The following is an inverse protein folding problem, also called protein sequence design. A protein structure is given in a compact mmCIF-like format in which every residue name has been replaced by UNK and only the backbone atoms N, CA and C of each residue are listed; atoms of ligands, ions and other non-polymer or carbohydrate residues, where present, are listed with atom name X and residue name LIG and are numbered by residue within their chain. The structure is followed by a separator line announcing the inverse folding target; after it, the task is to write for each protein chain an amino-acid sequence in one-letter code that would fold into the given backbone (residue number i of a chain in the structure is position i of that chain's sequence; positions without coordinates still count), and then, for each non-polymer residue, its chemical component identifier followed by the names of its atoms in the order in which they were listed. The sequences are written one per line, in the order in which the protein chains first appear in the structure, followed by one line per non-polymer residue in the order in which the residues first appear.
data_IF_034089837053
#
_entry.id   IF_034089837053
#
_cell.length_a   1.000
_cell.length_b   1.000
_cell.length_c   1.000
_cell.angle_alpha   90.00
_cell.angle_beta   90.00
_cell.angle_gamma   90.00
#
_symmetry.space_group_name_H-M   'P 1'
#
loop_
_entity.id
_entity.type
_entity.pdbx_description
1 polymer ?
#
# COMPACT_ATOMS: atom_id res chain seq x y z
N UNK A 1 0.61 18.31 10.06
CA UNK A 1 -0.73 18.43 10.56
C UNK A 1 -1.25 17.33 9.05
N UNK A 2 -2.16 16.90 8.93
CA UNK A 2 -2.63 16.20 8.12
C UNK A 2 -3.58 17.09 7.34
N UNK A 3 -3.86 17.60 6.03
CA UNK A 3 -5.13 17.84 5.39
C UNK A 3 -6.22 16.76 4.64
N UNK A 4 -7.11 16.27 5.27
CA UNK A 4 -7.95 15.60 4.83
C UNK A 4 -9.34 16.04 3.61
N UNK A 5 -9.40 17.51 3.75
CA UNK A 5 -10.45 18.58 3.28
C UNK A 5 -9.94 18.62 1.45
N UNK A 6 -8.91 18.00 1.45
CA UNK A 6 -8.03 18.73 0.15
C UNK A 6 -8.63 17.94 -1.10
N UNK A 7 -9.91 17.89 -1.74
CA UNK A 7 -10.15 16.76 -3.40
C UNK A 7 -9.21 16.85 -4.15
N UNK A 8 -8.43 15.74 -4.35
CA UNK A 8 -7.76 15.60 -5.80
C UNK A 8 -8.36 14.66 -6.76
N UNK A 9 -8.44 15.08 -8.47
CA UNK A 9 -9.16 14.24 -9.03
C UNK A 9 -8.30 13.32 -9.22
N UNK A 10 -8.79 12.01 -9.73
CA UNK A 10 -8.34 10.87 -10.01
C UNK A 10 -8.59 10.29 -11.38
N UNK A 11 -8.90 11.53 -12.07
CA UNK A 11 -9.12 10.70 -13.27
C UNK A 11 -7.77 10.35 -14.21
N UNK A 12 -8.06 9.32 -15.27
CA UNK A 12 -6.76 10.11 -15.86
C UNK A 12 -5.59 9.47 -15.37
N UNK A 13 -5.80 9.14 -14.00
CA UNK A 13 -4.57 7.89 -12.88
C UNK A 13 -4.84 6.48 -12.94
N UNK A 14 -5.57 6.00 -13.60
CA UNK A 14 -5.80 4.80 -14.11
C UNK A 14 -6.34 3.95 -12.91
N UNK A 15 -7.05 4.91 -12.28
CA UNK A 15 -7.96 4.14 -11.14
C UNK A 15 -9.81 3.12 -11.02
N UNK A 16 -9.11 2.26 -10.70
CA UNK A 16 -10.40 1.04 -11.01
C UNK A 16 -11.62 1.93 -10.46
N UNK A 17 -11.45 2.63 -9.65
CA UNK A 17 -12.59 2.77 -8.16
C UNK A 17 -13.51 4.09 -9.48
N UNK A 18 -12.69 5.33 -10.25
CA UNK A 18 -13.01 6.32 -10.86
C UNK A 18 -13.41 5.98 -12.61
N UNK A 19 -12.15 4.51 -12.85
CA UNK A 19 -12.27 4.75 -14.66
C UNK A 19 -13.29 3.85 -14.94
N UNK A 20 -13.85 2.49 -13.93
CA UNK A 20 -14.96 2.14 -14.11
C UNK A 20 -16.39 2.87 -14.66
N UNK A 21 -17.04 4.09 -14.12
CA UNK A 21 -17.79 5.59 -13.99
C UNK A 21 -17.75 6.08 -14.97
N UNK A 22 -16.31 6.10 -15.88
CA UNK A 22 -16.07 7.42 -16.66
C UNK A 22 -16.66 7.69 -17.47
N UNK A 23 -17.29 8.99 -17.58
CA UNK A 23 -18.11 9.67 -18.63
C UNK A 23 -19.56 9.59 -18.26
N UNK A 24 -20.05 9.05 -16.82
CA UNK A 24 -21.21 8.68 -15.99
C UNK A 24 -21.07 9.77 -14.92
N UNK A 25 -22.29 10.48 -14.24
CA UNK A 25 -23.08 11.00 -13.18
C UNK A 25 -22.86 10.26 -11.81
N UNK A 26 -22.30 8.79 -11.94
CA UNK A 26 -22.00 7.89 -10.76
C UNK A 26 -20.98 8.73 -9.83
N UNK A 27 -20.96 8.68 -8.85
CA UNK A 27 -19.82 8.24 -7.30
C UNK A 27 -19.45 7.28 -7.00
N UNK A 28 -18.63 6.98 -7.06
CA UNK A 28 -18.09 5.27 -6.85
C UNK A 28 -17.62 5.12 -5.11
N UNK A 29 -17.75 4.45 -4.55
CA UNK A 29 -18.40 4.44 -3.03
C UNK A 29 -18.01 2.90 -2.70
N UNK A 30 -17.58 1.74 -3.54
CA UNK A 30 -17.53 0.54 -3.70
C UNK A 30 -16.00 -0.11 -3.21
N UNK A 31 -15.21 0.37 -3.87
CA UNK A 31 -13.73 -0.50 -3.58
C UNK A 31 -13.12 0.27 -2.50
N UNK A 32 -12.25 -0.38 -1.85
CA UNK A 32 -11.83 0.04 -0.64
C UNK A 32 -10.12 0.58 -0.64
N UNK A 33 -10.54 1.58 -1.55
CA UNK A 33 -9.09 2.72 -1.72
C UNK A 33 -9.97 4.18 -1.65
N UNK A 34 -8.70 5.10 -1.04
CA UNK A 34 -9.45 6.17 -0.40
C UNK A 34 -8.91 7.57 -1.50
N UNK A 35 -9.69 8.36 -1.81
CA UNK A 35 -9.95 9.59 -1.82
C UNK A 35 -8.40 10.46 -1.43
N UNK A 36 -7.50 10.32 -0.87
CA UNK A 36 -6.98 10.85 0.05
C UNK A 36 -5.42 10.80 -0.36
N UNK A 37 -4.75 11.55 -0.38
CA UNK A 37 -3.28 11.53 -0.98
C UNK A 37 -2.46 11.24 0.13
N UNK A 38 -1.60 10.23 -0.22
CA UNK A 38 -0.52 9.18 0.42
C UNK A 38 0.39 10.51 1.24
N UNK A 39 0.40 9.78 2.69
CA UNK A 39 1.80 11.10 3.31
C UNK A 39 2.98 11.71 2.72
N UNK A 40 3.15 12.99 3.14
CA UNK A 40 4.34 13.12 2.01
C UNK A 40 5.71 12.52 2.32
N UNK A 41 6.10 11.52 3.17
CA UNK A 41 6.69 10.87 3.76
C UNK A 41 7.43 9.34 3.23
N UNK A 42 6.02 9.15 2.45
CA UNK A 42 5.43 7.77 1.57
C UNK A 42 5.71 8.02 0.30
N UNK A 43 5.63 9.21 -0.18
CA UNK A 43 6.20 9.90 -1.28
C UNK A 43 7.37 10.39 -1.97
N UNK A 44 7.93 10.88 -0.90
CA UNK A 44 9.14 11.00 -1.33
C UNK A 44 9.99 10.12 -1.03
N UNK A 45 9.82 9.01 -0.36
CA UNK A 45 10.20 7.07 0.02
C UNK A 45 10.14 6.92 -1.36
N UNK A 46 9.40 6.51 -2.23
CA UNK A 46 8.87 6.65 -3.43
C UNK A 46 9.71 7.33 -4.38
N UNK A 47 9.79 8.93 -4.35
CA UNK A 47 10.61 9.60 -5.24
C UNK A 47 11.87 9.22 -4.96
N UNK A 48 12.42 8.93 -3.87
CA UNK A 48 13.94 8.67 -3.46
C UNK A 48 14.24 7.46 -4.26
N UNK A 49 13.82 6.11 -4.24
CA UNK A 49 13.88 5.41 -5.05
C UNK A 49 13.63 4.94 -6.52
N UNK A 50 12.78 5.93 -6.99
CA UNK A 50 12.90 6.04 -8.83
C UNK A 50 13.89 7.10 -9.24
N UNK A 51 14.46 7.73 -8.27
CA UNK A 51 15.75 8.20 -8.55
C UNK A 51 17.10 7.45 -9.05
N UNK A 52 16.87 6.25 -8.42
CA UNK A 52 17.80 5.17 -8.31
C UNK A 52 17.66 4.29 -9.90
N UNK A 53 18.64 4.76 -10.64
CA UNK A 53 18.69 4.54 -12.61
C UNK A 53 18.35 2.69 -12.41
N UNK A 54 18.37 2.55 -11.89
CA UNK A 54 18.15 0.78 -11.79
C UNK A 54 17.02 0.38 -11.15
N UNK A 55 16.18 -0.62 -12.14
CA UNK A 55 15.41 -1.00 -10.94
C UNK A 55 14.96 -2.32 -11.48
N UNK A 56 15.87 -3.50 -11.42
CA UNK A 56 16.17 -5.04 -10.85
C UNK A 56 15.46 -5.63 -9.82
N UNK A 57 15.81 -7.01 -10.30
CA UNK A 57 15.22 -7.45 -8.92
C UNK A 57 15.65 -6.98 -7.69
N UNK A 58 14.82 -7.18 -6.69
CA UNK A 58 15.16 -6.74 -5.00
C UNK A 58 15.11 -7.36 -3.83
N UNK A 59 15.70 -7.87 -2.87
CA UNK A 59 15.58 -8.31 -1.85
C UNK A 59 14.44 -7.75 -0.81
N UNK A 60 13.98 -8.06 0.15
CA UNK A 60 13.22 -7.92 1.55
C UNK A 60 14.16 -6.75 2.27
N UNK A 61 14.41 -5.99 2.59
CA UNK A 61 14.86 -5.37 3.62
C UNK A 61 14.84 -5.54 4.84
N UNK A 62 15.68 -6.06 6.09
CA UNK A 62 15.81 -6.19 7.28
C UNK A 62 14.62 -5.35 7.91
N UNK A 63 15.35 -3.93 7.75
CA UNK A 63 14.08 -3.16 8.04
C UNK A 63 12.63 -2.99 7.86
N UNK A 64 12.14 -3.53 7.14
CA UNK A 64 10.73 -4.05 6.67
C UNK A 64 10.39 -5.00 7.86
N UNK A 65 11.24 -6.19 7.87
CA UNK A 65 10.70 -6.97 8.50
C UNK A 65 10.58 -6.45 10.32
N UNK A 66 11.89 -5.67 10.86
CA UNK A 66 11.59 -5.19 11.95
C UNK A 66 10.09 -3.99 12.26
N UNK A 67 10.04 -3.33 11.19
CA UNK A 67 9.14 -2.36 11.19
C UNK A 67 7.81 -3.46 11.35
N UNK A 68 7.57 -3.85 10.67
CA UNK A 68 6.47 -4.99 10.91
C UNK A 68 6.23 -5.44 12.29
N UNK A 69 7.17 -6.17 12.91
CA UNK A 69 7.44 -6.36 14.31
C UNK A 69 7.41 -6.17 14.99
N UNK A 70 7.61 -5.03 15.22
CA UNK A 70 7.61 -3.42 15.99
C UNK A 70 5.96 -2.88 15.72
N UNK A 71 5.32 -2.66 15.21
CA UNK A 71 3.98 -2.55 15.01
C UNK A 71 3.09 -3.25 15.52
N UNK A 72 3.46 -5.07 15.22
CA UNK A 72 2.71 -5.87 15.53
C UNK A 72 3.12 -5.70 17.30
N UNK A 73 3.98 -5.24 17.95
CA UNK A 73 4.01 -5.71 19.24
C UNK A 73 3.29 -4.23 19.87
N UNK A 74 3.83 -2.93 19.11
CA UNK A 74 3.44 -1.97 19.96
C UNK A 74 1.95 -1.44 19.48
N UNK A 75 1.28 -2.07 18.58
CA UNK A 75 -0.33 -1.36 18.18
C UNK A 75 -1.06 -2.45 18.98
N UNK A 76 -0.91 -3.96 18.67
CA UNK A 76 -1.15 -4.94 19.42
C UNK A 76 -0.84 -5.89 20.16
N UNK A 77 0.51 -5.98 20.94
CA UNK A 77 0.78 -6.87 22.02
C UNK A 77 1.53 -7.75 21.28
N UNK A 78 1.59 -8.07 19.90
CA UNK A 78 1.95 -9.10 19.12
C UNK A 78 3.23 -9.67 19.23
N UNK A 79 3.84 -10.56 19.98
CA UNK A 79 5.12 -10.86 19.15
C UNK A 79 4.88 -12.15 18.44
N UNK A 80 5.78 -11.45 17.09
CA UNK A 80 5.93 -12.46 15.61
C UNK A 80 7.16 -13.12 16.05
N UNK A 81 7.31 -14.59 15.50
CA UNK A 81 8.91 -14.91 15.87
C UNK A 81 9.41 -15.45 13.96
N UNK A 82 10.95 -15.16 14.50
CA UNK A 82 11.76 -15.00 13.08
C UNK A 82 11.03 -15.75 11.60
N UNK A 83 10.62 -17.16 12.38
CA UNK A 83 10.32 -18.38 11.13
C UNK A 83 8.91 -18.27 10.62
N UNK A 84 8.27 -17.13 11.36
CA UNK A 84 6.44 -17.25 10.75
C UNK A 84 6.70 -15.62 9.82
N UNK A 85 7.82 -15.12 9.22
CA UNK A 85 7.85 -14.15 8.37
C UNK A 85 7.80 -14.99 7.02
N UNK A 86 6.37 -14.67 5.71
CA UNK A 86 6.55 -15.08 4.75
C UNK A 86 6.24 -14.01 3.63
N UNK A 87 6.85 -13.34 2.86
CA UNK A 87 6.35 -11.89 2.20
C UNK A 87 5.79 -12.73 1.18
N UNK A 88 4.71 -11.79 0.50
CA UNK A 88 3.78 -12.08 -0.55
C UNK A 88 3.41 -10.77 -1.07
N UNK A 89 3.03 -10.88 -2.52
CA UNK A 89 2.77 -9.74 -3.13
C UNK A 89 1.44 -9.05 -2.21
N UNK A 90 0.25 -9.79 -1.83
CA UNK A 90 -1.05 -9.41 -1.32
C UNK A 90 -1.51 -10.90 -0.51
N UNK A 91 -2.61 -10.04 0.26
CA UNK A 91 -3.34 -11.12 1.32
C UNK A 91 -4.29 -12.15 0.13
N UNK A 92 -4.82 -11.56 -1.16
CA UNK A 92 -5.57 -12.97 -1.56
C UNK A 92 -4.71 -13.80 -2.51
N UNK A 93 -3.49 -13.58 -2.80
CA UNK A 93 -2.48 -14.78 -3.05
C UNK A 93 -1.82 -15.37 -2.11
N UNK A 94 -2.04 -14.99 -0.95
CA UNK A 94 -1.57 -15.32 0.35
C UNK A 94 -2.58 -16.74 0.82
N UNK A 95 -3.52 -16.15 1.11
CA UNK A 95 -5.16 -17.09 1.13
C UNK A 95 -5.18 -17.80 0.12
N UNK A 96 -4.92 -17.97 -1.32
CA UNK A 96 -5.47 -18.81 -2.19
C UNK A 96 -4.17 -20.08 -2.16
N UNK A 97 -2.80 -19.55 -1.53
CA UNK A 97 -1.88 -20.47 -1.24
C UNK A 97 -1.97 -21.35 -0.14
N UNK A 98 -2.52 -20.81 0.86
CA UNK A 98 -2.83 -21.18 2.33
C UNK A 98 -4.13 -22.11 2.27
N UNK A 99 -5.21 -22.41 1.50
CA UNK A 99 -6.17 -23.08 0.92
C UNK A 99 -5.84 -24.50 -0.09
N UNK A 100 -4.70 -24.28 -0.38
CA UNK A 100 -4.22 -25.61 -1.42
C UNK A 100 -3.15 -26.46 -0.96
#
# INVERSE_FOLDING_TARGET
MFRFDKFVSREGSYSLKWEKYAGTDILPFWVADMDLPSPPFELDAVRLRARHPIHGYSTVPDSLTEALRERASNDFGWSIEEDWDVWIPGLEAGMHHALR
#
